data_IF_611489681466
#
_entry.id   IF_611489681466
#
_cell.length_a   1.000
_cell.length_b   1.000
_cell.length_c   1.000
_cell.angle_alpha   90.00
_cell.angle_beta   90.00
_cell.angle_gamma   90.00
#
_symmetry.space_group_name_H-M   'P 1'
#
loop_
_entity.id
_entity.type
_entity.pdbx_description
1 polymer ?
#
# COMPACT_ATOMS: atom_id res chain seq x y z
N UNK A 1 4.39 -7.55 -16.68
CA UNK A 1 4.10 -6.65 -18.27
C UNK A 1 3.11 -5.43 -17.80
N UNK A 2 3.97 -4.11 -17.90
CA UNK A 2 2.77 -2.93 -17.74
C UNK A 2 2.39 -2.59 -18.85
N UNK A 3 2.38 -2.76 -20.17
CA UNK A 3 2.27 -2.60 -21.53
C UNK A 3 0.43 -3.36 -21.40
N UNK A 4 0.72 -4.24 -20.69
CA UNK A 4 -1.02 -4.63 -21.20
C UNK A 4 -2.12 -4.61 -20.01
N UNK A 5 -1.54 -3.81 -18.96
CA UNK A 5 -2.35 -3.48 -17.81
C UNK A 5 -2.75 -2.23 -18.31
N UNK A 6 -2.43 -1.35 -19.00
CA UNK A 6 -2.91 0.14 -19.27
C UNK A 6 -2.33 0.42 -20.79
N UNK A 7 -2.58 1.54 -21.14
CA UNK A 7 -2.26 2.02 -22.52
C UNK A 7 -1.91 3.35 -21.82
N UNK A 8 -2.36 4.03 -20.71
CA UNK A 8 -1.50 5.09 -20.13
C UNK A 8 0.10 5.05 -19.90
N UNK A 9 0.55 6.01 -20.01
CA UNK A 9 1.93 6.07 -19.94
C UNK A 9 2.67 6.14 -18.77
N UNK A 10 1.91 7.13 -17.57
CA UNK A 10 1.98 7.17 -16.42
C UNK A 10 1.58 6.36 -15.59
N UNK A 11 0.40 5.70 -15.72
CA UNK A 11 0.25 4.47 -14.86
C UNK A 11 1.02 3.48 -15.20
N UNK A 12 1.78 3.29 -16.44
CA UNK A 12 3.08 2.14 -16.54
C UNK A 12 4.09 3.11 -16.28
N UNK A 13 4.20 4.15 -15.75
CA UNK A 13 5.62 4.51 -14.84
C UNK A 13 5.49 4.20 -13.68
N UNK A 14 3.92 4.80 -13.31
CA UNK A 14 3.64 4.44 -11.85
C UNK A 14 3.72 3.05 -11.07
N UNK A 15 3.37 2.02 -11.92
CA UNK A 15 3.44 0.58 -12.31
C UNK A 15 5.13 -0.25 -11.96
N UNK A 16 5.60 0.92 -12.89
CA UNK A 16 7.22 0.41 -12.62
C UNK A 16 7.73 0.51 -11.46
N UNK A 17 7.97 2.14 -10.94
CA UNK A 17 7.82 2.54 -9.91
C UNK A 17 7.41 1.66 -8.21
N UNK A 18 6.01 1.40 -8.68
CA UNK A 18 5.31 0.70 -7.47
C UNK A 18 6.74 -1.18 -7.32
N UNK A 19 6.37 -1.33 -8.62
CA UNK A 19 7.14 -2.87 -8.48
C UNK A 19 8.62 -2.55 -8.20
N UNK A 20 9.15 -2.08 -8.37
CA UNK A 20 10.56 -1.69 -8.38
C UNK A 20 11.13 -1.01 -6.58
N UNK A 21 9.57 -0.55 -6.11
CA UNK A 21 10.05 -0.13 -4.82
C UNK A 21 10.80 1.36 -4.74
N UNK A 22 10.74 1.44 -5.87
CA UNK A 22 11.17 3.05 -5.78
C UNK A 22 10.39 4.30 -6.06
N UNK A 23 9.42 4.24 -4.98
CA UNK A 23 8.08 5.51 -4.66
C UNK A 23 9.29 6.04 -4.14
N UNK A 24 9.01 7.07 -4.10
CA UNK A 24 9.13 8.54 -3.22
C UNK A 24 8.31 8.24 -2.00
N UNK A 25 8.22 7.78 -0.67
CA UNK A 25 8.37 7.52 0.48
C UNK A 25 8.72 8.41 1.21
N UNK A 26 7.89 9.48 2.50
CA UNK A 26 8.49 9.81 3.55
C UNK A 26 9.16 9.43 4.50
N UNK A 27 9.29 7.88 4.30
CA UNK A 27 10.07 7.25 5.20
C UNK A 27 11.62 7.29 4.32
N UNK A 28 11.87 7.29 2.71
CA UNK A 28 12.66 7.55 1.79
C UNK A 28 13.44 8.33 2.00
N UNK A 29 12.21 9.93 1.93
CA UNK A 29 12.91 11.57 1.63
C UNK A 29 13.17 12.15 3.02
N UNK A 30 12.63 11.20 4.45
CA UNK A 30 13.51 11.43 5.80
C UNK A 30 15.20 10.94 5.22
N UNK A 31 15.01 9.87 5.19
CA UNK A 31 16.31 9.05 5.29
C UNK A 31 17.16 10.23 4.46
N UNK A 32 16.91 10.41 3.04
CA UNK A 32 17.66 11.01 1.99
C UNK A 32 18.02 12.92 2.93
N UNK A 33 17.17 13.38 3.87
CA UNK A 33 17.04 14.41 4.48
C UNK A 33 16.78 15.37 3.84
N UNK A 34 15.75 14.86 2.89
CA UNK A 34 14.34 15.91 2.14
C UNK A 34 13.62 15.79 2.12
N UNK A 35 13.33 15.54 3.56
CA UNK A 35 11.81 15.67 4.36
C UNK A 35 12.49 15.86 5.76
N UNK A 36 11.04 16.71 6.49
CA UNK A 36 11.46 17.13 8.00
C UNK A 36 10.48 16.04 8.87
N UNK A 37 9.88 14.91 7.72
CA UNK A 37 9.20 14.23 8.86
C UNK A 37 9.19 12.78 8.23
N UNK A 38 9.25 11.44 8.40
CA UNK A 38 9.06 10.26 8.59
C UNK A 38 7.70 9.82 8.41
N UNK A 39 6.23 10.56 8.63
CA UNK A 39 5.16 10.41 8.84
C UNK A 39 4.25 10.09 7.32
N UNK A 40 3.52 9.49 7.79
CA UNK A 40 2.61 9.28 6.27
C UNK A 40 1.80 10.59 6.06
N UNK A 41 1.52 11.60 5.04
CA UNK A 41 0.59 12.47 4.54
C UNK A 41 -0.66 12.50 4.73
N UNK A 42 -1.00 11.15 4.96
CA UNK A 42 -2.38 10.71 4.66
C UNK A 42 -3.11 10.88 6.37
N UNK A 43 -2.36 10.35 7.29
CA UNK A 43 -2.91 9.79 8.41
C UNK A 43 -2.29 10.91 9.24
N UNK A 44 -0.80 10.88 9.08
CA UNK A 44 0.20 11.70 10.12
C UNK A 44 -0.09 11.20 11.60
N UNK A 45 -0.26 9.68 11.74
CA UNK A 45 -0.22 8.65 12.80
C UNK A 45 1.19 7.51 12.56
N UNK A 46 1.08 7.02 11.46
CA UNK A 46 2.53 6.09 11.16
C UNK A 46 3.40 6.49 10.13
N UNK A 47 4.74 5.93 10.10
CA UNK A 47 5.50 6.20 9.20
C UNK A 47 5.41 5.70 7.76
N UNK A 48 5.66 6.68 6.82
CA UNK A 48 4.79 6.28 5.31
C UNK A 48 5.66 5.46 4.15
N UNK A 49 5.71 4.41 4.42
CA UNK A 49 6.34 2.90 3.50
C UNK A 49 5.49 2.95 2.65
N UNK A 50 5.72 2.03 1.82
CA UNK A 50 4.48 1.88 0.12
C UNK A 50 3.72 1.31 0.91
N UNK A 51 4.01 -0.39 2.07
CA UNK A 51 2.78 -0.86 2.02
C UNK A 51 2.16 -0.14 2.97
N UNK A 52 2.35 1.40 4.17
CA UNK A 52 1.42 1.96 4.83
C UNK A 52 0.59 2.67 3.91
N UNK A 53 1.63 3.38 2.60
CA UNK A 53 0.65 4.06 1.88
C UNK A 53 -0.63 3.45 0.93
N UNK A 54 -0.48 2.38 0.45
CA UNK A 54 -0.94 1.90 -0.66
C UNK A 54 -2.23 0.29 0.00
N UNK A 55 -1.44 0.29 1.47
CA UNK A 55 -2.48 -0.62 1.71
C UNK A 55 -2.99 -0.17 3.47
N UNK A 56 -1.93 -0.20 4.55
CA UNK A 56 -2.54 -0.26 5.89
C UNK A 56 -3.02 0.95 6.30
N UNK A 57 -2.65 2.21 5.57
CA UNK A 57 -3.48 3.59 6.05
C UNK A 57 -4.69 3.73 6.13
N UNK A 58 -5.33 3.74 7.23
CA UNK A 58 -6.73 3.75 7.45
C UNK A 58 -7.40 4.94 6.69
N UNK A 59 -6.98 5.85 5.49
CA UNK A 59 -7.44 5.79 4.44
C UNK A 59 -7.51 5.55 3.52
N UNK A 60 -6.50 4.63 3.30
CA UNK A 60 -6.17 3.38 1.64
C UNK A 60 -7.12 2.26 2.06
N UNK A 61 -6.97 2.08 3.85
CA UNK A 61 -8.63 0.86 3.88
C UNK A 61 -9.82 1.57 3.65
N UNK A 62 -9.91 2.90 3.85
CA UNK A 62 -11.58 3.14 4.04
C UNK A 62 -11.92 3.41 2.38
N UNK A 63 -11.16 3.52 0.95
CA UNK A 63 -11.56 3.21 -0.09
C UNK A 63 -11.26 1.89 -1.02
N UNK A 64 -10.67 0.90 -0.02
CA UNK A 64 -10.97 -0.58 -0.38
C UNK A 64 -11.93 -1.16 0.11
N UNK A 65 -12.54 -0.28 1.17
CA UNK A 65 -13.56 -0.95 1.72
C UNK A 65 -14.97 -0.79 0.91
N UNK A 66 -14.84 0.82 0.56
CA UNK A 66 -15.96 1.06 -0.26
C UNK A 66 -15.90 0.34 -1.72
N UNK A 67 -14.66 -0.02 -2.38
CA UNK A 67 -14.38 -0.67 -3.62
C UNK A 67 -14.82 -1.96 -3.67
N UNK A 68 -14.80 -2.65 -2.38
CA UNK A 68 -15.41 -4.19 -1.74
C UNK A 68 -16.94 -4.00 -1.88
N UNK A 69 -17.03 -2.92 -0.99
CA UNK A 69 -19.04 -2.69 -1.32
C UNK A 69 -19.59 -2.02 -2.32
N UNK A 70 -18.86 -1.77 -3.13
CA UNK A 70 -19.73 -1.40 -4.75
C UNK A 70 -19.37 -2.95 -5.22
N UNK A 71 -18.44 -3.68 -5.48
CA UNK A 71 -18.65 -5.11 -5.99
C UNK A 71 -19.38 -5.65 -5.66
N UNK A 72 -19.21 -5.87 -3.83
CA UNK A 72 -20.60 -6.67 -3.80
C UNK A 72 -21.97 -6.87 -3.92
N UNK A 73 -22.09 -5.28 -4.48
CA UNK A 73 -23.45 -4.04 -4.81
C UNK A 73 -23.66 -5.48 -6.15
N UNK A 74 -22.90 -5.57 -6.78
CA UNK A 74 -22.57 -5.76 -8.06
C UNK A 74 -22.40 -7.19 -8.40
N UNK A 75 -22.58 -8.11 -6.99
CA UNK A 75 -23.07 -9.47 -6.74
C UNK A 75 -21.24 -9.93 -6.97
N UNK A 76 -20.35 -9.54 -6.75
CA UNK A 76 -18.60 -9.84 -7.16
C UNK A 76 -17.96 -9.91 -5.67
N UNK A 77 -18.00 -11.02 -5.42
CA UNK A 77 -17.74 -11.45 -4.31
C UNK A 77 -15.70 -11.22 -4.36
N UNK A 78 -15.19 -10.52 -4.00
CA UNK A 78 -14.02 -10.11 -3.65
C UNK A 78 -13.11 -10.27 -2.72
N UNK A 79 -12.20 -10.79 -2.31
CA UNK A 79 -11.47 -11.18 -1.14
C UNK A 79 -9.74 -9.93 -1.14
N UNK A 80 -9.76 -9.00 -0.80
CA UNK A 80 -8.84 -8.10 -1.31
C UNK A 80 -8.12 -8.49 -0.08
N UNK A 81 -6.38 -9.24 0.06
CA UNK A 81 -5.52 -8.98 0.34
C UNK A 81 -3.95 -8.25 0.07
N UNK A 82 -3.26 -7.57 1.19
CA UNK A 82 -2.16 -7.20 0.69
C UNK A 82 -1.17 -8.09 -0.40
N UNK A 83 -1.16 -9.79 -0.40
CA UNK A 83 -0.35 -10.48 -1.08
C UNK A 83 -0.81 -10.62 -2.62
N UNK A 84 -1.22 -9.70 -3.12
CA UNK A 84 -1.68 -9.97 -4.65
C UNK A 84 -0.84 -9.04 -5.64
N UNK A 85 0.04 -8.79 -4.81
CA UNK A 85 1.12 -7.83 -6.18
C UNK A 85 2.69 -8.14 -6.43
N UNK A 86 3.11 -8.62 -5.21
CA UNK A 86 4.59 -8.71 -5.42
C UNK A 86 5.10 -10.36 -5.41
N UNK A 87 5.48 -10.78 -6.65
CA UNK A 87 5.78 -12.06 -7.13
C UNK A 87 7.20 -12.18 -6.23
N UNK A 88 7.39 -11.97 -5.24
CA UNK A 88 8.68 -12.70 -5.04
C UNK A 88 8.20 -13.17 -3.45
N UNK A 89 8.02 -14.11 -2.96
CA UNK A 89 8.48 -14.97 -2.10
C UNK A 89 10.05 -14.88 -1.55
N UNK A 90 10.12 -14.82 -0.66
CA UNK A 90 11.93 -14.87 0.02
C UNK A 90 12.36 -13.24 -0.23
N UNK A 91 13.07 -12.73 0.75
CA UNK A 91 14.22 -12.30 1.66
C UNK A 91 13.90 -11.37 2.61
N UNK A 92 14.03 -11.77 3.67
CA UNK A 92 15.11 -11.87 5.18
C UNK A 92 13.61 -11.31 5.81
N UNK A 93 13.39 -12.54 6.68
CA UNK A 93 13.20 -12.48 8.43
C UNK A 93 14.08 -11.56 9.25
N UNK A 94 13.51 -10.55 9.85
CA UNK A 94 13.93 -10.30 11.00
C UNK A 94 12.59 -9.35 11.77
N UNK A 95 12.10 -9.68 12.82
CA UNK A 95 11.24 -9.12 13.65
C UNK A 95 9.88 -9.80 13.51
N UNK A 96 9.61 -10.97 13.79
CA UNK A 96 8.05 -11.46 14.24
C UNK A 96 7.04 -10.26 15.15
N UNK A 97 6.80 -9.53 14.37
CA UNK A 97 4.89 -9.31 15.17
C UNK A 97 3.90 -9.59 14.79
N UNK A 98 3.52 -10.54 15.22
CA UNK A 98 1.95 -11.62 15.07
C UNK A 98 1.14 -10.14 14.83
N UNK A 99 0.49 -10.19 14.46
CA UNK A 99 -0.97 -9.16 13.87
C UNK A 99 -1.91 -9.69 14.95
N UNK A 100 -2.05 -9.02 16.21
CA UNK A 100 -2.63 -9.37 17.33
C UNK A 100 -3.87 -8.54 16.43
N UNK A 101 -5.41 -8.91 15.82
CA UNK A 101 -6.46 -8.54 15.83
C UNK A 101 -7.00 -7.77 16.68
N UNK A 102 -6.70 -5.86 16.37
CA UNK A 102 -6.81 -4.74 16.40
C UNK A 102 -8.42 -4.80 16.96
N UNK A 103 -8.59 -4.47 18.06
CA UNK A 103 -9.67 -4.66 18.70
C UNK A 103 -10.19 -2.78 18.34
N UNK A 104 -11.45 -2.84 17.91
CA UNK A 104 -11.88 -1.56 18.14
C UNK A 104 -12.40 -1.65 19.11
N UNK A 105 -12.00 -0.49 20.47
CA UNK A 105 -12.55 0.18 21.38
C UNK A 105 -13.67 1.28 20.69
N UNK A 106 -14.33 1.61 20.96
CA UNK A 106 -15.52 2.44 21.01
C UNK A 106 -14.81 3.93 21.61
#
# INVERSE_FOLDING_TARGET
MPYKATIESTLRKFQYKYIHRIIATNKYLFKCKLSNSNLCDFCGENIETIEHLFWECKHTQHIWNQLVSFLEQQQLNVKLSFLNCDGQTDRLKDGAQTISPLRFHR
#
